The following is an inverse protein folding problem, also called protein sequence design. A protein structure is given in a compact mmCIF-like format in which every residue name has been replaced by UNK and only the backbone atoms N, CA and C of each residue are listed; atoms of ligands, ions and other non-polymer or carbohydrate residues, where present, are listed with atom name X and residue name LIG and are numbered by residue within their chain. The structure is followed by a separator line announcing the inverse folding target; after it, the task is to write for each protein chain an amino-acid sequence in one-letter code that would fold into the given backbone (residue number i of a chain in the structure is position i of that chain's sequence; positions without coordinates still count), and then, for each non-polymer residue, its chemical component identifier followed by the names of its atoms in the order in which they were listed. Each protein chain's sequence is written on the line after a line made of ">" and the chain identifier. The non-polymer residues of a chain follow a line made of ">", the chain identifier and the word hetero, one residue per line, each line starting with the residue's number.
data_IF_147181627670
#
_entry.id   IF_147181627670
#
_cell.length_a   1.000
_cell.length_b   1.000
_cell.length_c   1.000
_cell.angle_alpha   90.00
_cell.angle_beta   90.00
_cell.angle_gamma   90.00
#
_symmetry.space_group_name_H-M   'P 1'
#
loop_
_entity.id
_entity.type
_entity.pdbx_description
1 polymer ?
#
# COMPACT_ATOMS: atom_id res chain seq x y z
N UNK A 1 -3.57 22.87 -22.09
CA UNK A 1 -4.56 23.15 -20.90
C UNK A 1 -4.87 22.02 -20.20
N UNK A 2 -4.30 22.31 -19.35
CA UNK A 2 -5.01 21.24 -18.00
C UNK A 2 -6.30 21.26 -17.86
N UNK A 3 -7.06 20.25 -17.92
CA UNK A 3 -8.84 20.29 -17.47
C UNK A 3 -8.33 20.46 -16.06
N UNK A 4 -8.74 21.04 -15.04
CA UNK A 4 -8.79 20.55 -13.70
C UNK A 4 -10.06 19.21 -13.92
N UNK A 5 -9.37 18.07 -13.06
CA UNK A 5 -10.15 16.63 -12.29
C UNK A 5 -11.19 17.27 -11.22
N UNK A 6 -12.53 17.28 -11.72
CA UNK A 6 -13.68 17.26 -10.53
C UNK A 6 -13.65 15.68 -9.15
N UNK A 7 -13.11 15.85 -8.74
CA UNK A 7 -13.41 14.81 -7.62
C UNK A 7 -14.54 14.29 -7.01
N UNK A 8 -14.78 13.30 -7.16
CA UNK A 8 -16.34 13.34 -6.21
C UNK A 8 -15.84 12.48 -5.04
N UNK A 9 -16.36 13.09 -3.47
CA UNK A 9 -16.80 12.22 -2.22
C UNK A 9 -17.34 10.87 -2.42
N UNK A 10 -16.46 10.15 -1.72
CA UNK A 10 -17.22 8.93 -1.62
C UNK A 10 -17.08 8.02 -2.84
N UNK A 11 -16.30 8.28 -3.98
CA UNK A 11 -15.55 7.73 -5.20
C UNK A 11 -14.56 7.21 -4.82
N UNK A 12 -13.83 5.69 -5.51
CA UNK A 12 -12.67 5.46 -5.50
C UNK A 12 -11.86 5.77 -6.88
N UNK A 13 -10.99 6.57 -6.87
CA UNK A 13 -10.48 7.14 -8.19
C UNK A 13 -8.39 6.27 -7.66
N UNK A 14 -8.03 5.60 -8.98
CA UNK A 14 -6.78 4.93 -8.53
C UNK A 14 -6.10 5.83 -9.85
N UNK A 15 -4.72 6.11 -9.44
CA UNK A 15 -3.63 6.68 -10.68
C UNK A 15 -2.71 5.46 -10.90
N UNK A 16 -2.13 5.35 -12.00
CA UNK A 16 -0.89 4.17 -12.55
C UNK A 16 -0.05 5.01 -13.77
N UNK A 17 1.08 5.22 -13.15
CA UNK A 17 1.66 5.69 -14.62
C UNK A 17 1.69 6.88 -14.65
N UNK A 18 0.74 8.12 -13.94
CA UNK A 18 0.63 9.50 -14.26
C UNK A 18 -0.40 9.36 -14.61
N UNK A 19 -1.64 8.57 -15.01
CA UNK A 19 -2.91 8.79 -15.63
C UNK A 19 -4.34 8.35 -14.38
N UNK A 20 -5.06 8.88 -14.30
CA UNK A 20 -6.31 8.70 -13.82
C UNK A 20 -7.09 7.27 -13.93
N UNK A 21 -7.61 6.63 -13.71
CA UNK A 21 -8.70 5.25 -13.25
C UNK A 21 -8.29 4.34 -14.68
N UNK A 22 -7.06 4.23 -15.67
CA UNK A 22 -6.20 3.91 -16.24
C UNK A 22 -5.54 2.81 -15.94
N UNK A 23 -5.67 1.74 -16.98
CA UNK A 23 -4.88 0.34 -16.60
C UNK A 23 -5.61 -0.60 -15.96
N UNK A 24 -5.83 -1.91 -16.44
CA UNK A 24 -6.85 -2.97 -16.37
C UNK A 24 -6.16 -3.57 -14.56
N UNK A 25 -5.21 -3.16 -13.81
CA UNK A 25 -4.60 -3.32 -12.60
C UNK A 25 -5.43 -2.04 -11.42
N UNK A 26 -5.70 -1.11 -12.30
CA UNK A 26 -6.21 0.17 -11.39
C UNK A 26 -7.50 -0.18 -10.95
N UNK A 27 -8.53 -0.82 -12.53
CA UNK A 27 -9.79 -1.30 -12.20
C UNK A 27 -9.91 -2.68 -11.48
N UNK A 28 -9.39 -3.69 -11.29
CA UNK A 28 -8.70 -4.80 -10.28
C UNK A 28 -8.99 -4.56 -8.91
N UNK A 29 -7.85 -3.80 -8.85
CA UNK A 29 -7.29 -3.16 -7.82
C UNK A 29 -8.60 -2.39 -6.66
N UNK A 30 -9.06 -1.32 -7.50
CA UNK A 30 -10.59 -0.95 -6.67
C UNK A 30 -11.27 -1.91 -6.39
N UNK A 31 -11.72 -3.18 -7.40
CA UNK A 31 -12.60 -4.36 -6.47
C UNK A 31 -12.00 -5.07 -5.41
N UNK A 32 -10.86 -5.14 -5.36
CA UNK A 32 -9.96 -6.14 -4.42
C UNK A 32 -9.67 -4.88 -3.22
N UNK A 33 -9.48 -3.96 -3.68
CA UNK A 33 -9.56 -3.41 -2.18
C UNK A 33 -11.02 -2.46 -1.42
N UNK A 34 -11.92 -2.63 -2.49
CA UNK A 34 -13.26 -2.69 -1.45
C UNK A 34 -14.11 -3.94 -1.28
N UNK A 35 -13.69 -4.95 -1.88
CA UNK A 35 -13.78 -6.37 -1.23
C UNK A 35 -13.20 -6.56 0.11
N UNK A 36 -11.91 -6.03 0.14
CA UNK A 36 -10.88 -5.99 1.67
C UNK A 36 -11.61 -5.26 2.59
N UNK A 37 -12.04 -4.03 2.45
CA UNK A 37 -12.86 -3.18 3.05
C UNK A 37 -13.98 -3.65 3.80
N UNK A 38 -14.99 -4.54 2.99
CA UNK A 38 -16.13 -4.65 2.85
C UNK A 38 -16.07 -5.98 4.19
N UNK A 39 -14.70 -6.69 3.85
CA UNK A 39 -14.43 -7.83 4.47
C UNK A 39 -14.20 -8.26 5.89
N UNK A 40 -13.83 -7.19 5.91
CA UNK A 40 -12.91 -6.37 7.61
C UNK A 40 -13.73 -5.45 8.02
N UNK A 41 -15.10 -5.21 7.66
CA UNK A 41 -16.00 -3.49 8.42
C UNK A 41 -15.97 -4.42 10.20
N UNK A 42 -16.23 -5.63 10.43
CA UNK A 42 -16.15 -5.52 12.12
C UNK A 42 -15.12 -6.40 12.24
N UNK A 43 -14.24 -6.03 11.98
CA UNK A 43 -12.65 -6.63 11.47
C UNK A 43 -12.05 -5.72 12.76
N UNK A 44 -10.84 -6.02 13.37
CA UNK A 44 -9.85 -5.42 14.26
C UNK A 44 -8.79 -4.64 12.79
N UNK A 45 -7.97 -3.11 13.79
CA UNK A 45 -7.04 -3.18 12.41
C UNK A 45 -6.46 -4.03 11.87
N UNK A 46 -5.89 -4.51 13.12
CA UNK A 46 -4.49 -5.73 12.26
C UNK A 46 -5.34 -6.81 10.95
N UNK A 47 -6.12 -7.23 11.20
CA UNK A 47 -6.77 -7.94 10.37
C UNK A 47 -7.40 -7.18 9.13
N UNK A 48 -7.82 -5.89 9.12
CA UNK A 48 -7.85 -5.18 7.93
C UNK A 48 -6.51 -4.84 7.32
N UNK A 49 -5.59 -4.37 8.00
CA UNK A 49 -4.22 -4.48 7.70
C UNK A 49 -3.46 -5.57 7.01
N UNK A 50 -3.74 -7.04 6.99
CA UNK A 50 -4.05 -8.22 6.51
C UNK A 50 -4.54 -8.33 5.22
N UNK A 51 -5.99 -8.00 5.11
CA UNK A 51 -6.68 -7.99 3.83
C UNK A 51 -6.14 -6.82 3.17
N UNK A 52 -5.50 -5.68 3.10
CA UNK A 52 -5.41 -4.93 2.36
C UNK A 52 -3.33 -5.15 1.91
N UNK A 53 -2.90 -5.97 2.98
CA UNK A 53 -1.51 -6.45 1.95
C UNK A 53 -1.91 -7.29 1.42
N UNK A 54 -2.63 -8.33 1.47
CA UNK A 54 -3.30 -9.81 0.34
C UNK A 54 -3.42 -8.56 -1.16
N UNK A 55 -3.81 -7.82 -1.40
CA UNK A 55 -4.67 -7.17 -2.45
C UNK A 55 -2.97 -6.45 -2.91
N UNK A 56 -2.55 -5.60 -1.80
CA UNK A 56 -1.16 -5.04 -2.23
C UNK A 56 0.17 -6.21 -3.01
N UNK A 57 -0.07 -7.15 -2.59
CA UNK A 57 0.94 -8.59 -2.77
C UNK A 57 -0.20 -9.55 -4.11
N UNK A 58 -0.89 -8.84 -4.73
CA UNK A 58 -1.60 -9.49 -5.74
C UNK A 58 -0.31 -9.31 -7.12
N UNK A 59 -0.12 -10.33 -7.55
CA UNK A 59 1.09 -10.29 -8.78
C UNK A 59 0.66 -10.54 -10.39
N UNK A 60 -0.79 -10.77 -10.37
CA UNK A 60 -1.26 -10.83 -11.56
C UNK A 60 -1.34 -10.18 -13.11
N UNK A 61 -1.20 -10.72 -13.84
CA UNK A 61 -1.05 -9.76 -15.06
C UNK A 61 -1.71 -10.01 -15.91
N UNK A 62 -2.39 -8.76 -16.63
CA UNK A 62 -3.12 -8.50 -17.75
C UNK A 62 -2.64 -9.40 -18.79
N UNK A 63 -3.22 -9.82 -19.93
CA UNK A 63 -2.86 -10.26 -20.78
C UNK A 63 -2.07 -9.12 -21.75
N UNK A 64 -1.32 -9.50 -22.58
CA UNK A 64 -0.65 -8.63 -23.97
C UNK A 64 -1.21 -7.70 -24.41
N UNK A 65 -2.48 -8.37 -25.09
CA UNK A 65 -3.54 -7.99 -26.08
C UNK A 65 -4.61 -6.30 -24.90
N UNK A 66 -4.59 -6.38 -24.10
CA UNK A 66 -5.20 -5.83 -23.02
C UNK A 66 -4.33 -4.77 -22.58
N UNK A 67 -2.85 -4.38 -22.96
CA UNK A 67 -2.16 -3.77 -22.56
C UNK A 67 -2.28 -2.54 -23.07
N UNK A 68 -2.37 -1.26 -22.00
CA UNK A 68 -2.55 0.12 -22.85
C UNK A 68 -1.30 0.26 -23.46
N UNK A 69 -1.46 1.06 -25.00
CA UNK A 69 -0.45 1.88 -25.80
C UNK A 69 -0.09 2.95 -25.28
N UNK A 70 0.71 3.18 -24.09
CA UNK A 70 1.33 4.38 -24.11
C UNK A 70 2.24 5.30 -24.31
N UNK A 71 3.13 4.49 -25.11
CA UNK A 71 3.90 4.99 -25.48
C UNK A 71 5.92 4.42 -25.52
N UNK A 72 5.39 3.59 -24.23
CA UNK A 72 6.72 3.01 -23.90
C UNK A 72 6.84 1.27 -24.64
N UNK A 73 7.98 0.81 -24.54
CA UNK A 73 8.38 -0.71 -25.21
C UNK A 73 7.25 -1.46 -24.17
N UNK A 74 6.50 -2.23 -25.10
CA UNK A 74 5.82 -3.30 -24.59
C UNK A 74 6.66 -4.37 -23.58
N UNK A 75 7.69 -4.11 -23.54
CA UNK A 75 8.58 -4.91 -22.05
C UNK A 75 8.25 -3.94 -20.85
N UNK A 76 8.27 -2.83 -20.87
CA UNK A 76 7.97 -2.11 -19.92
C UNK A 76 6.22 -2.19 -19.35
N UNK A 77 5.74 -2.09 -20.04
CA UNK A 77 4.17 -2.16 -20.07
C UNK A 77 3.69 -3.82 -19.62
N UNK A 78 4.32 -4.65 -19.75
CA UNK A 78 4.40 -5.84 -19.36
C UNK A 78 4.93 -6.34 -17.51
N UNK A 79 5.73 -5.28 -17.46
CA UNK A 79 6.96 -5.36 -15.72
C UNK A 79 5.61 -4.66 -14.99
N UNK A 80 5.49 -3.38 -15.83
CA UNK A 80 4.30 -2.71 -14.59
C UNK A 80 2.70 -2.71 -14.91
N UNK A 81 2.21 -4.36 -14.95
CA UNK A 81 0.99 -4.24 -15.09
C UNK A 81 0.34 -4.65 -14.00
N UNK A 82 1.23 -5.39 -13.13
CA UNK A 82 0.58 -6.44 -12.13
C UNK A 82 0.43 -5.42 -10.86
N UNK A 83 -0.14 -5.51 -9.51
CA UNK A 83 -0.53 -4.64 -8.57
C UNK A 83 1.02 -4.25 -7.89
N UNK A 84 1.46 -5.83 -7.63
CA UNK A 84 2.65 -6.10 -7.19
C UNK A 84 3.66 -6.83 -8.26
N UNK A 85 4.58 -6.09 -8.69
CA UNK A 85 5.71 -6.55 -9.50
C UNK A 85 6.68 -7.45 -9.18
N UNK A 86 6.45 -8.91 -9.69
CA UNK A 86 7.40 -9.97 -9.21
C UNK A 86 8.87 -10.04 -9.46
N UNK A 87 9.47 -10.93 -9.07
CA UNK A 87 10.99 -10.68 -9.25
C UNK A 87 12.04 -9.37 -9.27
N UNK A 88 11.61 -8.13 -8.27
CA UNK A 88 12.01 -6.98 -8.58
C UNK A 88 12.58 -6.45 -9.93
N UNK A 89 11.48 -6.77 -11.08
CA UNK A 89 11.77 -6.28 -11.88
C UNK A 89 12.65 -4.66 -12.08
N UNK A 90 13.85 -4.67 -12.53
CA UNK A 90 14.36 -3.61 -12.48
C UNK A 90 15.01 -3.20 -11.49
N UNK A 91 15.37 -3.91 -10.31
CA UNK A 91 15.86 -3.97 -9.06
C UNK A 91 15.91 -3.01 -8.10
N UNK A 92 14.37 -2.18 -8.28
CA UNK A 92 13.80 -1.10 -7.09
C UNK A 92 12.41 -0.77 -7.25
N UNK A 93 11.78 -2.43 -8.23
CA UNK A 93 10.50 -2.43 -8.10
C UNK A 93 9.93 -2.70 -6.98
N UNK A 94 8.74 -2.07 -6.18
CA UNK A 94 7.95 -3.34 -4.89
C UNK A 94 9.05 -3.97 -3.88
N UNK A 95 9.93 -2.91 -3.37
CA UNK A 95 10.78 -3.29 -2.30
C UNK A 95 9.93 -3.24 -0.82
N UNK A 96 9.08 -2.60 -0.47
CA UNK A 96 8.15 -2.59 0.48
C UNK A 96 6.80 -1.81 0.46
N UNK A 97 6.09 -2.21 1.23
CA UNK A 97 4.55 -2.53 1.45
C UNK A 97 4.21 -1.55 2.48
N UNK A 98 3.69 -0.62 3.27
CA UNK A 98 3.52 0.34 4.53
C UNK A 98 1.67 0.58 5.10
N UNK A 99 1.14 -0.13 5.31
CA UNK A 99 -0.36 0.13 5.18
C UNK A 99 -0.13 0.83 6.74
N UNK A 100 -1.53 1.84 7.08
CA UNK A 100 -1.45 2.43 8.02
C UNK A 100 -3.10 2.51 7.82
N UNK A 101 -3.45 1.96 9.43
CA UNK A 101 -5.22 1.51 9.33
C UNK A 101 -5.61 2.51 10.62
N UNK A 102 -6.64 3.27 10.44
CA UNK A 102 -7.01 3.81 11.63
C UNK A 102 -8.30 4.21 11.76
N UNK A 103 -8.74 3.40 12.92
CA UNK A 103 -9.92 3.75 13.57
C UNK A 103 -10.62 4.90 13.77
N UNK A 104 -11.74 5.08 13.52
CA UNK A 104 -12.47 6.43 14.28
C UNK A 104 -12.56 6.99 15.59
N UNK A 105 -12.03 5.92 16.12
CA UNK A 105 -11.65 6.00 18.06
C UNK A 105 -10.00 6.65 18.22
N UNK A 106 -9.72 6.98 16.37
CA UNK A 106 -7.95 7.31 16.63
C UNK A 106 -7.05 6.49 16.76
N UNK A 107 -7.49 5.44 16.64
CA UNK A 107 -6.13 4.36 17.33
C UNK A 107 -5.21 3.99 16.30
N UNK A 108 -4.47 3.82 15.45
CA UNK A 108 -3.50 3.72 14.31
C UNK A 108 -2.49 2.21 14.90
N UNK A 109 -2.52 1.78 13.48
CA UNK A 109 -1.73 0.64 13.40
C UNK A 109 -1.08 1.01 12.02
N UNK A 110 -0.06 0.39 11.88
CA UNK A 110 0.95 0.73 11.03
C UNK A 110 1.68 -0.57 10.86
N UNK A 111 1.71 -1.52 9.80
CA UNK A 111 2.30 -2.31 9.08
C UNK A 111 2.66 -2.07 8.08
N UNK A 112 4.33 -2.19 7.97
CA UNK A 112 5.28 -2.38 6.80
C UNK A 112 6.01 -4.28 6.49
N UNK A 113 5.59 -4.33 5.35
CA UNK A 113 6.63 -5.43 4.65
C UNK A 113 7.88 -4.86 3.56
N UNK A 114 8.81 -5.32 4.15
CA UNK A 114 9.98 -5.40 3.01
C UNK A 114 10.21 -6.80 2.28
N UNK A 115 10.09 -6.85 0.84
CA UNK A 115 10.60 -7.83 0.10
C UNK A 115 12.08 -7.67 -0.60
N UNK A 116 12.50 -9.28 -0.72
CA UNK A 116 13.80 -9.95 -1.43
C UNK A 116 13.29 -9.48 -2.62
N UNK A 117 14.90 -9.40 -3.34
CA UNK A 117 14.69 -9.46 -5.01
C UNK A 117 13.48 -10.52 -5.64
N UNK A 118 13.82 -11.78 -4.77
CA UNK A 118 12.44 -12.95 -5.70
C UNK A 118 11.52 -12.87 -4.94
N UNK A 119 10.73 -11.77 -4.69
CA UNK A 119 9.87 -11.16 -3.78
C UNK A 119 9.26 -11.92 -2.78
N UNK A 120 10.08 -12.46 -2.03
CA UNK A 120 9.82 -13.95 -1.30
C UNK A 120 9.63 -12.16 0.68
N UNK A 121 8.97 -12.58 1.19
CA UNK A 121 9.11 -11.53 1.88
C UNK A 121 10.32 -11.40 3.22
N UNK A 122 10.71 -10.71 3.54
CA UNK A 122 12.21 -10.68 3.98
C UNK A 122 11.61 -9.91 5.41
N UNK A 123 10.91 -9.22 5.74
CA UNK A 123 10.76 -8.48 7.15
C UNK A 123 9.33 -7.84 7.25
N UNK A 124 9.52 -7.77 8.29
CA UNK A 124 7.73 -7.21 9.10
C UNK A 124 7.84 -6.37 9.91
N UNK A 125 7.55 -5.24 9.67
CA UNK A 125 7.33 -4.64 11.34
C UNK A 125 5.94 -3.84 11.46
N UNK A 126 5.47 -4.17 12.43
CA UNK A 126 3.93 -3.59 13.06
C UNK A 126 3.74 -2.82 14.27
N UNK A 127 3.19 -1.57 14.25
CA UNK A 127 3.60 -0.54 15.21
C UNK A 127 1.51 -0.30 15.80
N UNK A 128 1.82 -0.44 17.10
CA UNK A 128 0.10 -0.11 17.83
C UNK A 128 0.52 1.13 17.75
N UNK A 129 -0.04 2.51 17.57
CA UNK A 129 -0.29 3.76 18.39
C UNK A 129 -1.48 3.64 18.93
N UNK A 130 -1.82 3.98 19.97
CA UNK A 130 -2.86 4.73 20.68
C UNK A 130 -2.93 6.23 20.43
N UNK A 131 -3.41 7.00 20.11
CA UNK A 131 -3.92 8.09 19.88
C UNK A 131 -4.80 8.71 20.80
N UNK A 132 -4.94 9.73 21.62
CA UNK A 132 -5.34 11.02 21.41
C UNK A 132 -4.32 11.99 21.05
N UNK A 133 -5.15 12.10 19.86
CA UNK A 133 -4.38 13.57 19.49
C UNK A 133 -4.25 13.82 17.74
N UNK A 134 -4.35 15.06 17.06
CA UNK A 134 -4.05 15.43 15.73
C UNK A 134 -2.96 15.02 15.37
N UNK A 135 -3.58 14.74 13.75
CA UNK A 135 -2.95 14.27 12.34
C UNK A 135 -1.41 14.92 12.60
N UNK A 136 -0.68 15.83 12.63
CA UNK A 136 0.51 16.68 11.88
C UNK A 136 1.48 16.05 12.43
N UNK A 137 1.45 14.85 13.16
CA UNK A 137 2.76 14.36 13.92
C UNK A 137 3.46 12.75 13.47
N UNK A 138 2.64 12.34 12.74
CA UNK A 138 3.05 10.88 11.72
C UNK A 138 4.35 10.99 11.20
N UNK A 139 4.83 11.68 10.42
CA UNK A 139 5.51 12.29 9.81
C UNK A 139 6.72 12.09 10.80
N UNK A 140 7.50 12.18 11.93
CA UNK A 140 8.59 11.67 12.56
C UNK A 140 8.44 10.44 13.51
N UNK A 141 7.44 9.63 13.31
CA UNK A 141 7.19 8.33 13.62
C UNK A 141 8.50 7.01 12.78
N UNK A 142 8.35 7.93 11.45
CA UNK A 142 9.10 6.88 10.64
C UNK A 142 10.25 6.85 10.22
N UNK A 143 10.74 8.60 10.56
CA UNK A 143 12.65 8.90 10.19
C UNK A 143 13.54 8.14 10.85
N UNK A 144 13.33 7.41 11.62
CA UNK A 144 14.30 6.28 12.54
C UNK A 144 13.94 5.35 12.64
N UNK A 145 14.98 4.50 12.07
CA UNK A 145 15.80 3.17 12.61
C UNK A 145 15.76 2.20 11.63
N UNK A 146 17.20 2.12 10.92
CA UNK A 146 18.24 1.25 10.68
C UNK A 146 18.45 0.70 11.79
N UNK A 147 18.00 0.09 12.49
CA UNK A 147 18.56 -0.85 13.72
C UNK A 147 17.34 -1.99 14.28
N UNK A 148 17.90 -3.24 13.29
CA UNK A 148 18.04 -4.29 14.19
C UNK A 148 17.28 -4.44 15.37
N UNK A 149 16.55 -5.05 16.15
CA UNK A 149 15.87 -5.67 17.57
C UNK A 149 14.83 -6.28 17.62
N UNK A 150 15.59 -7.22 18.29
CA UNK A 150 14.62 -8.43 19.26
C UNK A 150 13.72 -8.10 19.51
N UNK A 151 12.35 -8.26 19.80
CA UNK A 151 11.64 -8.36 20.95
C UNK A 151 11.89 -8.05 21.82
N UNK A 152 11.03 -6.95 22.69
CA UNK A 152 10.55 -6.38 24.24
C UNK A 152 9.84 -4.99 23.88
N UNK A 153 8.81 -4.99 24.12
CA UNK A 153 7.80 -3.85 23.96
C UNK A 153 8.22 -2.58 24.86
N UNK A 154 8.09 -1.42 24.04
CA UNK A 154 8.17 -0.23 24.57
C UNK A 154 6.66 0.76 24.87
N UNK A 155 7.19 1.07 26.32
CA UNK A 155 5.79 2.16 26.28
C UNK A 155 6.66 3.29 26.55
N UNK A 156 6.34 4.08 25.69
CA UNK A 156 6.88 5.79 26.45
C UNK A 156 6.05 6.17 27.10
N UNK A 157 6.80 7.01 28.31
CA UNK A 157 6.50 7.95 28.80
C UNK A 157 7.37 9.70 28.54
N UNK A 158 6.13 10.21 28.52
CA UNK A 158 5.79 11.45 27.42
C UNK A 158 5.51 12.43 28.94
N UNK A 159 7.56 13.44 29.18
CA UNK A 159 6.70 14.40 30.07
C UNK A 159 6.82 15.72 29.55
N UNK A 160 5.76 16.40 30.15
CA UNK A 160 5.51 17.79 29.76
C UNK A 160 6.75 18.74 29.73
#
# INVERSE_FOLDING_TARGET
>A
MEAAINLEVGKTYGVSNGDLNCWDKVARGKVLFDSAVHASIDSDLPELCEEVLSVMQNPEQTPDEDLPNTGYPATFERVVQSIFVPGNSFSHCCVSTTVIAVSPSNDVYCREITYAHDSSMVGTLSRWAYTNWNLCKIGKLFRREHKVLHDKGFRFKISK
#
